data_IF_985719340606
#
_entry.id   IF_985719340606
#
_cell.length_a   1.000
_cell.length_b   1.000
_cell.length_c   1.000
_cell.angle_alpha   90.00
_cell.angle_beta   90.00
_cell.angle_gamma   90.00
#
_symmetry.space_group_name_H-M   'P 1'
#
loop_
_entity.id
_entity.type
_entity.pdbx_description
1 polymer ?
#
# COMPACT_ATOMS: atom_id res chain seq x y z
N UNK A 1 15.71 -18.17 -12.12
CA UNK A 1 15.92 -18.27 -10.17
C UNK A 1 14.57 -18.49 -10.17
N UNK A 2 13.71 -19.48 -9.42
CA UNK A 2 12.06 -19.00 -8.69
C UNK A 2 11.86 -18.21 -8.11
N UNK A 3 11.54 -16.49 -8.66
CA UNK A 3 10.91 -16.19 -8.16
C UNK A 3 9.81 -15.72 -6.70
N UNK A 4 10.46 -15.49 -5.65
CA UNK A 4 9.77 -16.15 -4.01
C UNK A 4 8.21 -15.40 -4.27
N UNK A 5 7.54 -16.35 -4.20
CA UNK A 5 5.95 -16.58 -4.12
C UNK A 5 5.25 -15.03 -3.86
N UNK A 6 4.75 -13.77 -4.58
CA UNK A 6 4.37 -12.67 -4.08
C UNK A 6 3.09 -13.24 -2.81
N UNK A 7 4.11 -12.92 -1.61
CA UNK A 7 3.63 -13.35 -0.13
C UNK A 7 2.86 -11.76 -0.30
N UNK A 8 2.01 -11.31 0.62
CA UNK A 8 1.52 -10.07 1.32
C UNK A 8 2.66 -10.35 2.33
N UNK A 9 3.23 -8.63 1.66
CA UNK A 9 5.03 -8.57 2.66
C UNK A 9 4.38 -7.54 4.12
N UNK A 10 3.17 -7.32 4.33
CA UNK A 10 3.13 -6.42 5.35
C UNK A 10 1.79 -6.74 5.91
N UNK A 11 1.26 -6.46 7.13
CA UNK A 11 0.30 -6.99 7.51
C UNK A 11 -1.43 -5.96 6.64
N UNK A 12 -0.93 -4.84 6.12
CA UNK A 12 -1.80 -3.90 5.66
C UNK A 12 -2.63 -4.76 4.52
N UNK A 13 -1.45 -5.52 3.84
CA UNK A 13 -2.31 -6.55 2.87
C UNK A 13 -3.34 -7.31 3.07
N UNK A 14 -3.30 -7.58 4.49
CA UNK A 14 -4.34 -8.54 4.69
C UNK A 14 -5.33 -8.31 5.22
N UNK A 15 -5.19 -6.73 5.65
CA UNK A 15 -6.94 -5.96 5.95
C UNK A 15 -7.18 -5.39 5.00
N UNK A 16 -6.69 -4.86 4.00
CA UNK A 16 -7.52 -4.64 2.19
C UNK A 16 -7.78 -5.81 1.50
N UNK A 17 -6.95 -6.66 1.46
CA UNK A 17 -7.17 -7.37 0.49
C UNK A 17 -7.46 -9.00 1.16
N UNK A 18 -7.61 -9.11 2.15
CA UNK A 18 -7.52 -10.69 2.64
C UNK A 18 -9.10 -11.07 2.28
N UNK A 19 -9.79 -10.71 1.82
CA UNK A 19 -10.86 -11.58 1.43
C UNK A 19 -10.81 -12.17 0.04
N UNK A 20 -10.11 -11.38 -0.89
CA UNK A 20 -9.49 -11.96 -2.14
C UNK A 20 -9.07 -13.15 -2.18
N UNK A 21 -8.13 -13.69 -0.91
CA UNK A 21 -7.73 -14.78 -0.72
C UNK A 21 -8.88 -15.81 -0.28
N UNK A 22 -9.86 -15.69 0.60
CA UNK A 22 -11.03 -15.94 1.08
C UNK A 22 -11.57 -16.29 -0.49
N UNK A 23 -12.42 -15.70 -1.16
CA UNK A 23 -12.90 -16.64 -2.57
C UNK A 23 -11.84 -17.27 -3.35
N UNK A 24 -10.88 -16.93 -3.25
CA UNK A 24 -9.79 -18.01 -4.07
C UNK A 24 -9.95 -19.44 -3.14
N UNK A 25 -10.22 -19.32 -2.01
CA UNK A 25 -9.74 -20.59 -1.04
C UNK A 25 -11.46 -21.36 -1.46
N UNK A 26 -12.25 -20.40 -1.06
CA UNK A 26 -13.69 -20.92 -1.60
C UNK A 26 -13.97 -21.77 -2.64
N UNK A 27 -13.62 -21.20 -4.10
CA UNK A 27 -13.13 -21.90 -5.51
C UNK A 27 -12.33 -23.13 -5.32
N UNK A 28 -11.34 -23.15 -4.81
CA UNK A 28 -10.24 -24.20 -4.38
C UNK A 28 -11.30 -25.47 -3.46
N UNK A 29 -12.08 -25.05 -2.77
CA UNK A 29 -12.60 -25.96 -1.75
C UNK A 29 -13.89 -26.21 -2.72
N UNK A 30 -14.84 -25.76 -3.64
CA UNK A 30 -15.53 -26.11 -5.28
C UNK A 30 -14.73 -27.25 -5.63
N UNK A 31 -13.66 -26.59 -6.27
CA UNK A 31 -13.13 -27.71 -6.83
C UNK A 31 -12.26 -28.94 -6.47
N UNK A 32 -12.63 -29.07 -4.89
CA UNK A 32 -12.08 -30.36 -3.84
C UNK A 32 -10.19 -30.32 -3.73
N UNK A 33 -9.96 -28.83 -3.68
CA UNK A 33 -8.18 -29.05 -4.02
C UNK A 33 -8.45 -28.52 -2.57
N UNK A 34 -9.00 -27.42 -1.78
CA UNK A 34 -8.49 -27.08 -0.19
C UNK A 34 -10.26 -27.83 0.43
N UNK A 35 -9.71 -28.03 1.58
CA UNK A 35 -10.19 -28.60 2.50
C UNK A 35 -11.28 -27.72 3.08
N UNK A 36 -12.90 -27.74 3.60
CA UNK A 36 -13.68 -27.18 4.19
C UNK A 36 -12.90 -26.11 5.27
N UNK A 37 -12.45 -27.05 6.21
CA UNK A 37 -11.74 -26.74 7.75
C UNK A 37 -10.80 -25.87 7.37
N UNK A 38 -10.41 -25.32 6.26
CA UNK A 38 -9.05 -25.02 5.93
C UNK A 38 -9.90 -23.50 5.73
N UNK A 39 -10.72 -23.80 4.69
CA UNK A 39 -11.52 -22.29 4.45
C UNK A 39 -12.40 -21.78 5.67
N UNK A 40 -12.51 -22.73 6.85
CA UNK A 40 -13.29 -21.96 7.57
C UNK A 40 -12.48 -21.52 8.65
N UNK A 41 -10.87 -22.18 8.66
CA UNK A 41 -10.15 -21.34 9.76
C UNK A 41 -9.88 -19.90 8.93
N UNK A 42 -9.30 -20.18 7.84
CA UNK A 42 -9.25 -18.41 7.46
C UNK A 42 -10.47 -17.70 6.74
N UNK A 43 -11.79 -17.59 7.31
CA UNK A 43 -12.80 -16.98 7.26
C UNK A 43 -13.03 -16.42 9.18
N UNK A 44 -12.20 -17.48 10.03
CA UNK A 44 -12.35 -17.06 11.18
C UNK A 44 -11.26 -15.87 11.33
N UNK A 45 -10.05 -16.31 11.01
CA UNK A 45 -9.22 -15.59 11.66
C UNK A 45 -9.51 -13.82 10.57
N UNK A 46 -9.54 -13.96 9.57
CA UNK A 46 -10.31 -12.65 8.61
C UNK A 46 -11.23 -11.87 9.38
N UNK A 47 -12.44 -12.80 10.11
CA UNK A 47 -12.89 -12.13 11.03
C UNK A 47 -12.46 -11.67 12.30
N UNK A 48 -11.45 -12.58 13.21
CA UNK A 48 -10.65 -11.72 13.89
C UNK A 48 -9.78 -10.55 13.48
N UNK A 49 -9.27 -10.54 12.57
CA UNK A 49 -8.11 -9.01 12.08
C UNK A 49 -9.48 -7.73 11.86
N UNK A 50 -10.78 -8.18 11.08
CA UNK A 50 -11.96 -7.15 11.25
C UNK A 50 -12.07 -6.52 12.40
N UNK A 51 -12.25 -6.91 13.35
CA UNK A 51 -12.68 -6.57 14.68
C UNK A 51 -11.67 -6.26 15.82
N UNK A 52 -10.71 -6.10 15.10
CA UNK A 52 -9.47 -5.59 16.09
C UNK A 52 -9.56 -4.22 15.99
N UNK A 53 -8.95 -3.64 16.86
CA UNK A 53 -9.49 -2.11 16.87
C UNK A 53 -8.33 -1.15 16.18
N UNK A 54 -8.96 0.27 15.56
CA UNK A 54 -8.48 0.77 15.31
C UNK A 54 -6.47 1.12 15.66
N UNK A 55 -6.27 1.15 16.78
CA UNK A 55 -5.16 1.30 17.34
C UNK A 55 -4.27 0.06 16.88
N UNK A 56 -4.94 -0.97 17.50
CA UNK A 56 -4.21 -2.73 17.48
C UNK A 56 -3.57 -2.58 15.93
N UNK A 57 -4.73 -2.32 14.80
CA UNK A 57 -4.55 -2.40 13.30
C UNK A 57 -3.34 -1.64 12.37
N UNK A 58 -2.87 0.03 13.35
CA UNK A 58 -2.17 0.41 12.76
C UNK A 58 -1.10 0.05 13.63
N UNK A 59 -0.91 -0.55 14.94
CA UNK A 59 0.43 -1.35 15.37
C UNK A 59 1.06 -1.84 14.53
N UNK A 60 0.26 -2.81 14.13
CA UNK A 60 0.35 -3.87 13.36
C UNK A 60 0.78 -3.71 12.10
N UNK A 61 0.30 -3.10 11.18
CA UNK A 61 1.05 -1.98 10.29
C UNK A 61 2.20 -1.68 10.23
N UNK A 62 2.96 -1.49 11.32
CA UNK A 62 3.92 -0.77 11.75
C UNK A 62 5.38 -2.04 11.80
N UNK A 63 4.89 -3.17 11.81
CA UNK A 63 5.74 -4.19 11.89
C UNK A 63 5.87 -5.40 11.11
N UNK A 64 6.87 -5.64 10.37
CA UNK A 64 7.35 -6.76 9.63
C UNK A 64 6.88 -7.67 9.58
N UNK A 65 6.54 -8.68 8.37
CA UNK A 65 6.33 -10.28 8.57
C UNK A 65 7.46 -10.78 9.76
N UNK A 66 8.72 -10.67 9.20
CA UNK A 66 9.94 -10.68 9.62
C UNK A 66 9.63 -10.98 11.44
N UNK A 67 9.68 -9.53 11.75
CA UNK A 67 9.72 -9.02 13.00
C UNK A 67 8.29 -9.73 13.92
N UNK A 68 7.13 -9.79 13.02
CA UNK A 68 6.23 -11.21 13.95
C UNK A 68 6.46 -12.08 14.02
N UNK A 69 7.53 -13.17 12.85
CA UNK A 69 7.82 -14.46 12.95
C UNK A 69 8.65 -14.09 14.30
N UNK A 70 9.63 -13.35 14.64
CA UNK A 70 10.38 -13.54 15.77
C UNK A 70 9.67 -13.18 17.16
N UNK A 71 8.60 -12.44 17.02
CA UNK A 71 7.78 -12.21 18.41
C UNK A 71 7.02 -13.25 18.43
N UNK A 72 6.77 -14.07 17.54
CA UNK A 72 5.86 -15.78 18.20
C UNK A 72 7.26 -16.90 18.65
N UNK A 73 8.24 -16.81 18.30
CA UNK A 73 9.43 -17.74 18.71
C UNK A 73 9.66 -17.33 20.06
N UNK A 74 9.62 -15.97 20.11
CA UNK A 74 10.40 -15.75 21.52
C UNK A 74 9.23 -15.36 22.71
N UNK A 75 7.97 -15.83 22.48
CA UNK A 75 6.75 -15.79 23.11
C UNK A 75 6.07 -14.45 23.40
N UNK A 76 6.65 -13.16 22.40
CA UNK A 76 6.03 -11.57 22.97
C UNK A 76 5.31 -10.96 21.77
N UNK A 77 4.39 -12.24 21.41
CA UNK A 77 3.39 -11.86 20.25
C UNK A 77 2.77 -10.94 20.99
N UNK A 78 1.89 -10.33 19.83
CA UNK A 78 0.60 -9.63 20.31
C UNK A 78 -0.51 -10.88 19.75
N UNK A 79 -2.13 -10.31 20.26
CA UNK A 79 -2.67 -11.62 19.39
C UNK A 79 -3.16 -11.08 17.81
N UNK A 80 -2.74 -9.35 17.77
CA UNK A 80 -3.23 -8.93 16.36
C UNK A 80 -1.89 -9.79 14.85
N UNK A 81 -1.15 -9.98 16.30
CA UNK A 81 1.03 -10.73 15.44
C UNK A 81 -0.25 -12.03 15.01
N UNK A 82 -0.07 -12.74 15.87
CA UNK A 82 -0.39 -14.56 15.99
C UNK A 82 -1.48 -14.09 15.09
N UNK A 83 -2.60 -13.06 14.57
CA UNK A 83 -3.67 -13.82 13.54
C UNK A 83 -2.84 -13.34 12.19
N UNK A 84 -2.09 -12.25 12.22
CA UNK A 84 -0.90 -12.39 10.88
C UNK A 84 -0.12 -13.67 10.54
N UNK A 85 0.22 -13.96 12.11
CA UNK A 85 1.24 -15.66 11.19
C UNK A 85 0.14 -16.61 10.89
N UNK A 86 -0.76 -17.07 11.84
CA UNK A 86 -1.93 -17.79 11.41
C UNK A 86 -2.39 -17.75 9.76
N UNK A 87 -2.52 -16.35 9.33
CA UNK A 87 -2.81 -16.15 8.16
C UNK A 87 -2.11 -16.40 6.88
N UNK A 88 -0.75 -16.16 7.19
CA UNK A 88 0.51 -16.53 6.62
C UNK A 88 0.88 -17.85 6.48
N UNK A 89 0.50 -18.78 7.71
CA UNK A 89 0.92 -20.21 7.60
C UNK A 89 -0.26 -20.76 6.98
N UNK A 90 -1.64 -20.56 6.92
CA UNK A 90 -2.45 -21.17 6.10
C UNK A 90 -2.51 -21.04 4.62
N UNK A 91 -2.06 -19.54 4.13
CA UNK A 91 -1.63 -18.91 2.76
C UNK A 91 -0.50 -20.05 2.45
N UNK A 92 0.63 -20.08 3.00
CA UNK A 92 2.14 -21.12 2.60
C UNK A 92 1.87 -22.11 2.62
N UNK A 93 1.02 -23.32 3.66
CA UNK A 93 1.33 -24.46 3.99
C UNK A 93 0.07 -24.90 3.31
N UNK A 94 -1.09 -24.50 3.64
CA UNK A 94 -2.49 -25.19 3.16
C UNK A 94 -3.31 -24.93 1.59
N UNK A 95 -2.56 -23.34 1.54
CA UNK A 95 -3.41 -23.31 -0.05
C UNK A 95 -2.56 -22.27 -0.97
N UNK A 96 -1.37 -22.56 -1.02
CA UNK A 96 -0.06 -22.29 -1.60
C UNK A 96 0.09 -21.53 -3.03
N UNK A 97 -1.23 -22.82 -4.08
CA UNK A 97 -1.27 -22.40 -5.19
C UNK A 97 -2.73 -21.03 -5.70
N UNK A 98 -3.38 -20.79 -4.50
CA UNK A 98 -4.42 -19.79 -4.17
C UNK A 98 -3.49 -18.88 -3.78
N UNK A 99 -2.57 -18.95 -2.93
CA UNK A 99 -1.54 -18.03 -1.71
C UNK A 99 -0.50 -17.21 -3.03
N UNK A 100 -0.20 -17.88 -4.27
CA UNK A 100 0.45 -17.32 -5.41
C UNK A 100 -0.12 -16.50 -6.21
N UNK A 101 -2.01 -16.82 -6.36
CA UNK A 101 -2.42 -16.29 -7.17
C UNK A 101 -2.77 -14.78 -6.52
N UNK A 102 -3.36 -14.79 -4.98
CA UNK A 102 -3.54 -13.70 -4.06
C UNK A 102 -2.62 -12.82 -4.19
N UNK A 103 -1.25 -13.42 -4.53
CA UNK A 103 -0.37 -12.41 -4.49
C UNK A 103 0.34 -11.78 -5.23
N UNK A 104 -0.34 -12.50 -6.91
CA UNK A 104 -0.37 -11.57 -8.46
C UNK A 104 -1.34 -10.71 -8.34
N UNK A 105 -2.81 -11.00 -7.44
CA UNK A 105 -3.73 -10.27 -7.11
C UNK A 105 -2.98 -8.94 -6.92
N UNK A 106 -2.70 -8.72 -5.56
CA UNK A 106 -2.39 -7.52 -4.26
C UNK A 106 -1.24 -6.82 -5.09
N UNK A 107 -0.03 -7.64 -6.08
CA UNK A 107 1.09 -7.17 -6.56
C UNK A 107 0.15 -6.16 -8.12
N UNK A 108 -0.80 -6.50 -7.90
CA UNK A 108 -1.35 -6.11 -9.69
C UNK A 108 -2.05 -5.06 -8.96
N UNK A 109 -2.52 -4.61 -7.90
CA UNK A 109 -3.58 -3.71 -6.94
C UNK A 109 -2.60 -2.41 -6.98
N UNK A 110 -1.42 -2.98 -6.21
CA UNK A 110 -0.05 -2.18 -6.20
C UNK A 110 0.14 -1.40 -7.14
N UNK A 111 -0.04 -2.00 -8.32
CA UNK A 111 0.71 -1.64 -9.81
C UNK A 111 -0.75 -0.80 -10.80
N UNK A 112 -1.92 -0.64 -9.94
CA UNK A 112 -2.77 0.18 -10.26
C UNK A 112 -2.96 1.54 -10.00
N UNK A 113 -1.79 1.63 -9.37
CA UNK A 113 -1.65 3.33 -8.87
C UNK A 113 0.08 3.38 -9.69
N UNK A 114 0.26 2.92 -10.46
CA UNK A 114 1.63 3.70 -11.22
C UNK A 114 0.90 4.92 -11.94
N UNK A 115 1.45 6.22 -11.42
CA UNK A 115 1.13 7.09 -12.11
C UNK A 115 2.00 6.98 -13.25
N UNK A 116 0.99 7.28 -14.35
CA UNK A 116 1.50 7.35 -15.52
C UNK A 116 1.40 9.14 -15.88
N UNK A 117 3.25 9.25 -15.68
CA UNK A 117 3.38 10.59 -15.45
C UNK A 117 2.51 11.16 -16.73
N UNK A 118 1.74 12.35 -16.31
CA UNK A 118 1.14 12.76 -17.37
C UNK A 118 1.76 13.42 -18.87
N UNK A 119 1.25 12.54 -19.64
CA UNK A 119 1.93 13.07 -21.05
C UNK A 119 2.13 14.19 -21.56
N UNK A 120 2.57 15.46 -21.12
CA UNK A 120 2.55 17.03 -21.32
C UNK A 120 3.94 17.20 -21.93
N UNK A 121 3.60 18.26 -23.01
CA UNK A 121 4.28 18.61 -23.50
C UNK A 121 5.37 19.61 -22.62
N UNK A 122 6.49 20.23 -22.76
CA UNK A 122 7.49 20.68 -21.88
C UNK A 122 7.22 22.05 -21.26
N UNK A 123 6.38 22.35 -21.97
CA UNK A 123 5.57 24.14 -21.49
C UNK A 123 4.64 24.28 -21.12
N UNK A 124 3.90 22.75 -21.07
CA UNK A 124 2.80 22.28 -20.38
C UNK A 124 3.35 21.97 -19.18
N UNK A 125 4.33 21.16 -18.93
CA UNK A 125 4.96 20.62 -17.73
C UNK A 125 5.09 21.87 -17.04
N UNK A 126 5.92 23.02 -17.18
CA UNK A 126 6.89 24.16 -16.60
C UNK A 126 5.62 24.92 -16.06
N UNK A 127 4.10 25.09 -16.85
CA UNK A 127 3.05 25.63 -16.21
C UNK A 127 2.49 25.01 -15.20
N UNK A 128 2.51 23.80 -15.03
CA UNK A 128 2.03 23.01 -14.11
C UNK A 128 2.74 22.84 -13.04
N UNK A 129 4.59 22.65 -12.78
CA UNK A 129 5.20 23.05 -11.90
C UNK A 129 4.88 24.13 -11.21
N UNK A 130 4.55 25.60 -12.05
CA UNK A 130 4.85 26.62 -11.87
C UNK A 130 3.35 27.14 -10.67
N UNK A 131 2.43 26.20 -11.16
CA UNK A 131 0.79 26.76 -10.62
C UNK A 131 1.27 25.75 -9.48
N UNK A 132 1.75 24.11 -9.21
CA UNK A 132 2.08 23.84 -7.64
C UNK A 132 3.00 24.52 -6.98
N UNK A 133 3.79 25.22 -7.63
CA UNK A 133 4.81 26.02 -6.53
C UNK A 133 3.80 27.41 -5.82
N UNK A 134 3.25 27.75 -6.62
CA UNK A 134 2.19 28.74 -6.10
C UNK A 134 1.22 28.45 -5.24
N UNK A 135 0.58 27.26 -5.19
CA UNK A 135 -0.54 26.68 -4.16
C UNK A 135 0.63 26.36 -3.41
N UNK A 136 1.57 25.57 -2.83
CA UNK A 136 2.40 25.11 -1.18
C UNK A 136 2.95 26.98 -1.26
N UNK A 137 2.98 27.13 -1.66
CA UNK A 137 3.22 29.05 -0.78
C UNK A 137 2.22 29.50 -0.50
N UNK A 138 0.90 29.55 -0.93
CA UNK A 138 -0.10 29.79 -0.40
C UNK A 138 -0.79 28.87 0.51
N UNK A 139 -1.07 27.77 0.47
CA UNK A 139 -1.56 26.70 0.93
C UNK A 139 -0.84 25.87 2.05
N UNK A 140 0.01 25.88 1.99
CA UNK A 140 1.42 25.34 2.84
C UNK A 140 0.83 24.02 3.83
N UNK A 141 0.16 24.72 4.57
CA UNK A 141 -0.64 23.95 6.06
C UNK A 141 -1.80 22.96 5.71
N UNK A 142 -2.53 24.21 4.91
CA UNK A 142 -3.58 22.95 4.58
C UNK A 142 -2.95 21.32 3.45
N UNK A 143 -1.99 21.55 2.55
CA UNK A 143 -1.69 20.59 1.67
C UNK A 143 -1.20 19.61 2.03
N UNK A 144 -0.67 19.97 3.60
CA UNK A 144 0.02 19.00 4.83
C UNK A 144 -1.05 17.96 5.72
N UNK A 145 -1.99 18.55 5.90
CA UNK A 145 -2.79 18.03 6.55
C UNK A 145 -3.83 17.24 5.77
N UNK A 146 -4.25 18.01 4.46
CA UNK A 146 -4.80 17.15 3.38
C UNK A 146 -4.11 15.71 2.49
N UNK A 147 -2.63 15.76 2.47
CA UNK A 147 -2.16 14.84 2.16
C UNK A 147 -1.80 13.60 2.93
N UNK A 148 -1.42 14.19 4.67
CA UNK A 148 -1.57 13.44 6.10
C UNK A 148 -3.13 12.68 5.67
N UNK A 149 -3.95 12.99 5.87
CA UNK A 149 -5.01 12.42 5.65
C UNK A 149 -5.61 11.36 4.45
N UNK A 150 -5.00 11.95 3.45
CA UNK A 150 -5.63 10.75 2.19
C UNK A 150 -4.21 9.97 2.24
N UNK A 151 -3.26 9.97 2.49
CA UNK A 151 -1.76 9.29 1.72
C UNK A 151 -1.47 8.65 3.31
N UNK A 152 -1.59 8.82 4.37
CA UNK A 152 -1.11 8.68 5.71
C UNK A 152 0.29 8.93 6.23
N UNK A 153 0.89 9.77 5.14
CA UNK A 153 2.37 10.18 4.90
C UNK A 153 2.08 11.83 5.21
N UNK A 154 3.20 12.23 6.00
CA UNK A 154 3.23 13.78 5.50
C UNK A 154 4.03 14.29 4.14
N UNK A 155 3.42 14.94 3.88
CA UNK A 155 4.07 15.71 2.11
C UNK A 155 5.93 16.70 2.44
N UNK A 156 6.06 15.95 1.49
CA UNK A 156 7.84 16.22 1.54
C UNK A 156 7.64 17.80 1.08
N UNK A 157 7.20 19.23 1.58
CA UNK A 157 7.16 20.14 0.85
C UNK A 157 8.33 20.96 0.92
N UNK A 158 9.56 20.84 1.58
CA UNK A 158 10.94 21.06 1.54
C UNK A 158 11.70 21.03 0.30
N UNK A 159 11.48 19.16 0.50
CA UNK A 159 11.92 18.57 -1.21
C UNK A 159 11.50 19.00 -2.23
N UNK A 160 9.94 19.42 -2.22
CA UNK A 160 8.92 19.42 -3.41
C UNK A 160 9.59 20.73 -3.78
N UNK A 161 9.87 22.35 -2.82
CA UNK A 161 9.81 22.99 -3.12
C UNK A 161 11.15 23.59 -3.78
N UNK A 162 12.38 23.04 -3.11
CA UNK A 162 13.98 22.70 -3.75
C UNK A 162 13.25 22.40 -5.08
N UNK A 163 13.11 21.09 -4.85
CA UNK A 163 13.00 20.34 -6.88
C UNK A 163 12.14 20.99 -7.55
N UNK A 164 10.97 21.98 -7.05
CA UNK A 164 10.59 23.10 -8.22
C UNK A 164 11.37 24.02 -8.70
N UNK A 165 12.48 24.60 -7.96
CA UNK A 165 13.16 25.56 -8.13
C UNK A 165 14.80 25.01 -8.38
N UNK A 166 14.96 24.04 -8.67
CA UNK A 166 15.91 23.56 -9.92
C UNK A 166 15.43 23.43 -11.48
N UNK A 167 17.10 24.35 -11.96
CA UNK A 167 16.65 24.50 -12.97
C UNK A 167 16.08 23.13 -13.98
N UNK A 168 15.56 23.44 -15.02
CA UNK A 168 15.13 22.95 -15.83
C UNK A 168 16.24 21.25 -16.28
N UNK A 169 17.68 22.19 -16.89
CA UNK A 169 18.56 21.05 -17.20
C UNK A 169 19.21 20.26 -16.38
N UNK A 170 18.63 20.60 -14.40
CA UNK A 170 19.28 19.85 -13.44
C UNK A 170 18.45 18.61 -12.98
N UNK A 171 17.13 18.88 -13.68
CA UNK A 171 15.97 17.82 -13.78
C UNK A 171 15.58 16.88 -14.63
N UNK A 172 16.57 17.01 -15.69
CA UNK A 172 16.80 16.36 -17.03
C UNK A 172 17.35 14.59 -16.41
N UNK A 173 16.68 13.82 -16.19
CA UNK A 173 17.55 12.95 -16.22
C UNK A 173 16.46 11.58 -14.73
N UNK A 174 17.30 10.87 -13.94
CA UNK A 174 16.60 9.94 -13.39
C UNK A 174 16.14 9.99 -12.01
N UNK A 175 15.28 11.89 -12.19
CA UNK A 175 14.64 12.48 -10.86
C UNK A 175 13.37 13.28 -11.40
N UNK A 176 13.33 13.40 -12.86
CA UNK A 176 12.49 14.25 -13.31
C UNK A 176 10.66 13.80 -13.03
N UNK A 177 10.31 12.39 -12.48
CA UNK A 177 9.45 12.22 -11.64
C UNK A 177 9.16 11.92 -10.34
N UNK A 178 10.39 12.56 -9.88
CA UNK A 178 10.57 12.05 -8.56
C UNK A 178 8.79 12.50 -7.88
N UNK A 179 8.44 13.66 -7.70
CA UNK A 179 7.25 14.20 -6.74
C UNK A 179 6.09 14.42 -8.03
N UNK A 180 5.89 13.16 -9.41
CA UNK A 180 4.63 13.59 -10.22
C UNK A 180 3.08 13.15 -8.93
N UNK A 181 3.24 12.96 -7.88
CA UNK A 181 2.35 12.39 -7.47
C UNK A 181 1.93 12.97 -6.47
N UNK A 182 2.69 13.77 -5.88
CA UNK A 182 2.73 15.30 -5.25
C UNK A 182 2.10 15.88 -6.02
N UNK A 183 2.51 16.47 -6.79
CA UNK A 183 2.02 17.67 -7.87
C UNK A 183 0.75 17.30 -8.24
N UNK A 184 -0.08 16.13 -8.75
CA UNK A 184 -0.81 15.76 -8.87
C UNK A 184 -2.25 16.03 -7.83
N UNK A 185 -1.58 15.30 -6.55
CA UNK A 185 -2.40 15.72 -5.35
C UNK A 185 -2.64 17.08 -4.84
N UNK A 186 -1.93 18.23 -5.36
CA UNK A 186 -1.85 19.43 -5.14
C UNK A 186 -2.92 19.97 -6.25
N UNK A 187 -2.96 19.23 -7.60
CA UNK A 187 -3.69 19.62 -8.56
C UNK A 187 -5.28 19.18 -7.95
N UNK A 188 -5.24 18.12 -8.37
CA UNK A 188 -6.35 17.61 -7.43
C UNK A 188 -7.23 18.42 -6.42
N UNK A 189 -6.63 18.54 -5.02
CA UNK A 189 -7.14 19.48 -4.21
C UNK A 189 -7.32 20.90 -4.65
N UNK A 190 -6.88 21.53 -5.73
CA UNK A 190 -7.00 22.70 -5.78
C UNK A 190 -8.22 23.18 -7.00
N UNK A 191 -8.75 21.79 -7.68
CA UNK A 191 -10.11 21.45 -8.35
C UNK A 191 -10.77 21.42 -7.45
N UNK A 192 -11.00 21.02 -6.35
CA UNK A 192 -12.01 20.45 -5.07
C UNK A 192 -12.36 21.95 -4.80
N UNK A 193 -11.90 23.00 -4.26
CA UNK A 193 -11.60 23.50 -3.43
C UNK A 193 -12.20 25.18 -4.72
N UNK A 194 -12.00 24.71 -5.86
CA UNK A 194 -12.48 25.74 -6.89
C UNK A 194 -14.45 25.30 -7.05
#
# INVERSE_FOLDING_TARGET
>A
MSTKPNQPKDPIDWIEHGEKLLKLANKAHEKKTATKAVVNKLSKLLKQLATLQVGEKRKLCQVSAKRIERHIIDGDSTTAETIIYNLNEIGTTQLSSEWERFGRQIANTRYTEKFYTIKVEKEQRQSFEDACLQMINNNEKQLKDAYRHSNSEELNIEGLRLWLKEGIEDRKGKHKHKFDMELMFILERALWES
#
